data_IF_199947614340
#
_entry.id   IF_199947614340
#
_cell.length_a   1.000
_cell.length_b   1.000
_cell.length_c   1.000
_cell.angle_alpha   90.00
_cell.angle_beta   90.00
_cell.angle_gamma   90.00
#
_symmetry.space_group_name_H-M   'P 1'
#
loop_
_entity.id
_entity.type
_entity.pdbx_description
1 polymer ?
#
# COMPACT_ATOMS: atom_id res chain seq x y z
N UNK A 1 -1.48 2.63 10.21
CA UNK A 1 -0.44 2.09 8.52
C UNK A 1 -0.76 3.78 8.48
N UNK A 2 0.46 3.89 7.52
CA UNK A 2 1.17 5.31 7.40
C UNK A 2 2.22 5.40 6.35
N UNK A 3 2.15 6.51 5.68
CA UNK A 3 3.31 6.83 4.45
C UNK A 3 4.41 6.28 5.71
N UNK A 4 5.84 6.32 5.06
CA UNK A 4 6.89 5.24 5.39
C UNK A 4 7.12 4.20 6.26
N UNK A 5 5.86 3.44 6.35
CA UNK A 5 5.88 2.42 6.94
C UNK A 5 6.07 1.50 6.22
N UNK A 6 7.14 -0.13 6.48
CA UNK A 6 7.82 -0.42 5.90
C UNK A 6 6.67 -1.75 5.86
N UNK A 7 7.08 -2.12 4.80
CA UNK A 7 5.81 -3.41 4.33
C UNK A 7 6.79 -4.45 3.44
N UNK A 8 6.29 -5.74 3.23
CA UNK A 8 6.88 -6.75 2.58
C UNK A 8 5.23 -6.76 1.78
N UNK A 9 5.56 -6.75 0.26
CA UNK A 9 5.23 -6.82 -0.58
C UNK A 9 4.74 -8.17 -1.68
N UNK A 10 3.87 -8.88 -1.81
CA UNK A 10 3.65 -10.32 -2.38
C UNK A 10 2.89 -9.96 -3.62
N UNK A 11 3.26 -9.83 -4.63
CA UNK A 11 2.68 -9.67 -5.92
C UNK A 11 2.73 -11.15 -7.01
N UNK A 12 1.60 -11.17 -7.22
CA UNK A 12 1.04 -12.65 -8.17
C UNK A 12 1.94 -12.92 -9.34
N UNK A 13 3.01 -13.46 -9.92
CA UNK A 13 3.52 -13.79 -11.04
C UNK A 13 2.61 -15.27 -12.04
N UNK A 14 2.73 -14.66 -13.06
CA UNK A 14 1.95 -16.02 -13.68
C UNK A 14 3.41 -16.92 -13.85
N UNK A 15 3.97 -17.68 -13.58
CA UNK A 15 5.14 -18.10 -14.21
C UNK A 15 4.57 -19.16 -15.07
N UNK A 16 6.23 -19.28 -15.96
CA UNK A 16 5.79 -20.20 -16.95
C UNK A 16 4.98 -21.65 -16.60
N UNK A 17 4.88 -21.81 -15.41
CA UNK A 17 4.76 -23.99 -15.20
C UNK A 17 3.05 -23.07 -15.22
N UNK A 18 1.87 -22.14 -15.39
CA UNK A 18 0.94 -22.12 -15.16
C UNK A 18 0.74 -22.24 -13.39
N UNK A 19 1.95 -22.01 -12.10
CA UNK A 19 1.48 -22.42 -10.72
C UNK A 19 1.67 -20.80 -10.48
N UNK A 20 0.72 -20.00 -9.66
CA UNK A 20 0.76 -18.70 -8.99
C UNK A 20 2.29 -18.82 -8.08
N UNK A 21 2.95 -17.67 -8.75
CA UNK A 21 4.31 -17.78 -7.82
C UNK A 21 3.83 -16.64 -7.17
N UNK A 22 4.68 -16.25 -6.22
CA UNK A 22 4.30 -14.96 -5.41
C UNK A 22 6.22 -14.55 -5.20
N UNK A 23 6.27 -13.47 -5.67
CA UNK A 23 7.42 -12.39 -5.38
C UNK A 23 7.31 -11.69 -4.30
N UNK A 24 8.25 -11.83 -3.15
CA UNK A 24 8.56 -10.82 -2.26
C UNK A 24 9.24 -9.73 -2.70
N UNK A 25 8.54 -8.43 -2.13
CA UNK A 25 9.74 -7.79 -2.46
C UNK A 25 8.95 -7.01 -1.16
N UNK A 26 10.63 -6.44 -0.25
CA UNK A 26 10.83 -5.20 0.92
C UNK A 26 10.84 -3.76 0.65
N UNK A 27 9.37 -3.04 1.18
CA UNK A 27 9.56 -1.82 0.64
C UNK A 27 9.04 -0.47 1.74
N UNK A 28 8.48 0.37 1.28
CA UNK A 28 7.60 1.47 2.61
C UNK A 28 6.30 1.81 1.42
N UNK A 29 5.85 2.27 2.24
CA UNK A 29 4.09 3.01 1.80
C UNK A 29 5.07 4.53 1.46
N UNK A 30 4.77 5.06 0.15
CA UNK A 30 5.46 5.94 -0.50
C UNK A 30 3.73 7.04 -0.56
N UNK A 31 2.64 6.90 -0.64
CA UNK A 31 1.75 7.58 -0.63
C UNK A 31 0.41 6.57 -0.13
N UNK A 32 -0.71 6.90 -0.12
CA UNK A 32 -1.94 6.79 0.51
C UNK A 32 -2.52 7.45 0.02
N UNK A 33 -4.16 7.23 -0.70
CA UNK A 33 -5.31 7.57 -0.76
C UNK A 33 -6.41 7.12 -0.72
N UNK A 34 -7.42 7.39 -1.30
CA UNK A 34 -8.85 6.61 -0.73
C UNK A 34 -9.08 5.19 -0.96
N UNK A 35 -8.50 5.03 -2.34
CA UNK A 35 -9.02 3.52 -2.86
C UNK A 35 -7.04 3.13 -3.60
N UNK A 36 -6.01 3.76 -3.44
CA UNK A 36 -5.15 3.62 -3.74
C UNK A 36 -3.94 3.55 -2.88
N UNK A 37 -2.80 2.35 -2.60
CA UNK A 37 -1.58 2.94 -2.13
C UNK A 37 -0.32 2.55 -3.30
N UNK A 38 0.38 3.41 -2.89
CA UNK A 38 1.54 3.40 -3.39
C UNK A 38 2.56 3.34 -2.66
N UNK A 39 3.28 1.69 -3.28
CA UNK A 39 4.62 1.33 -2.65
C UNK A 39 6.15 1.96 -3.32
N UNK A 40 6.66 1.99 -2.47
CA UNK A 40 8.37 1.66 -3.11
C UNK A 40 8.99 0.49 -2.72
N UNK A 41 9.71 0.06 -3.49
CA UNK A 41 10.00 -1.26 -3.29
C UNK A 41 11.22 -1.37 -4.11
N UNK A 42 12.58 -2.19 -3.06
CA UNK A 42 13.82 -2.39 -4.63
C UNK A 42 13.99 -3.87 -4.65
N UNK A 43 14.15 -4.08 -5.74
CA UNK A 43 13.83 -5.02 -6.81
C UNK A 43 15.21 -6.08 -6.18
N UNK A 44 15.18 -7.42 -5.95
CA UNK A 44 16.43 -8.42 -5.19
C UNK A 44 17.55 -8.44 -6.17
N UNK A 45 16.74 -8.60 -7.59
CA UNK A 45 18.12 -9.04 -8.86
C UNK A 45 18.57 -7.99 -9.21
N UNK A 46 18.18 -6.90 -9.57
CA UNK A 46 18.70 -5.66 -10.43
C UNK A 46 18.59 -4.54 -9.48
N UNK A 47 18.41 -4.80 -7.93
CA UNK A 47 18.63 -3.52 -7.29
C UNK A 47 18.17 -2.30 -7.72
N UNK A 48 17.27 -2.15 -8.48
CA UNK A 48 16.33 -0.85 -9.15
C UNK A 48 15.28 -0.52 -7.92
N UNK A 49 15.08 0.77 -7.84
CA UNK A 49 14.01 1.26 -7.54
C UNK A 49 12.66 0.99 -8.41
N UNK A 50 11.69 0.50 -7.64
CA UNK A 50 10.01 0.03 -8.26
C UNK A 50 9.19 0.76 -7.38
N UNK A 51 8.33 1.97 -8.71
CA UNK A 51 7.19 2.59 -7.66
C UNK A 51 6.19 1.77 -8.22
N UNK A 52 5.25 1.09 -7.74
CA UNK A 52 3.67 0.67 -7.87
C UNK A 52 2.74 1.20 -7.55
N UNK A 53 1.31 1.21 -7.95
CA UNK A 53 0.21 1.70 -6.92
C UNK A 53 -0.43 0.34 -7.05
N UNK A 54 -1.29 0.12 -6.18
CA UNK A 54 -2.20 -0.86 -6.12
C UNK A 54 -3.33 -0.30 -5.53
N UNK A 55 -4.59 -0.47 -6.43
CA UNK A 55 -5.98 -0.11 -5.86
C UNK A 55 -6.49 -1.52 -4.65
N UNK A 56 -7.34 -1.02 -4.04
CA UNK A 56 -7.78 -1.49 -2.85
C UNK A 56 -8.74 -3.38 -3.37
N UNK A 57 -9.19 -2.70 -4.32
CA UNK A 57 -9.59 -4.23 -5.27
C UNK A 57 -8.51 -5.21 -5.63
N UNK A 58 -7.46 -4.82 -5.99
CA UNK A 58 -6.52 -5.92 -5.92
C UNK A 58 -5.87 -6.41 -4.82
N UNK A 59 -6.44 -5.69 -3.75
CA UNK A 59 -5.81 -6.62 -2.86
C UNK A 59 -6.83 -7.65 -1.90
N UNK A 60 -7.82 -7.41 -2.53
CA UNK A 60 -9.04 -7.99 -2.03
C UNK A 60 -9.24 -9.25 -2.81
N UNK A 61 -8.92 -8.59 -3.88
CA UNK A 61 -9.14 -9.90 -4.93
C UNK A 61 -7.85 -10.52 -4.79
N UNK A 62 -6.67 -10.62 -4.14
CA UNK A 62 -5.61 -11.31 -3.44
C UNK A 62 -4.63 -11.44 -5.00
N UNK A 63 -4.74 -10.13 -5.80
CA UNK A 63 -3.82 -10.44 -6.89
C UNK A 63 -2.49 -9.73 -5.88
N UNK A 64 -2.51 -8.84 -4.58
CA UNK A 64 -1.19 -8.25 -4.03
C UNK A 64 -1.49 -9.05 -2.86
N UNK A 65 -0.90 -8.90 -1.99
CA UNK A 65 -0.65 -9.32 -0.92
C UNK A 65 0.43 -8.57 0.17
N UNK A 66 -0.03 -7.48 0.71
CA UNK A 66 0.49 -6.08 1.48
C UNK A 66 0.78 -6.63 3.11
N UNK A 67 1.73 -6.68 3.62
CA UNK A 67 2.35 -7.46 5.18
C UNK A 67 2.98 -5.76 5.26
N UNK A 68 2.89 -4.95 6.63
CA UNK A 68 2.80 -3.94 7.31
C UNK A 68 3.83 -4.35 8.59
N UNK A 69 4.88 -3.63 9.35
CA UNK A 69 5.86 -3.96 9.95
C UNK A 69 5.47 -3.07 11.43
N UNK A 70 5.01 -3.57 12.30
CA UNK A 70 4.30 -3.10 13.22
C UNK A 70 4.54 -3.74 14.47
N UNK A 71 4.92 -2.95 15.55
CA UNK A 71 5.66 -3.11 16.62
C UNK A 71 6.87 -4.16 16.46
N UNK A 72 7.36 -4.40 15.76
CA UNK A 72 8.27 -5.48 15.51
C UNK A 72 7.41 -7.09 14.59
N UNK A 73 6.61 -6.73 13.85
CA UNK A 73 5.35 -8.10 13.93
C UNK A 73 5.14 -7.72 12.32
N UNK A 74 5.19 -8.23 11.55
CA UNK A 74 4.54 -8.74 10.36
C UNK A 74 3.16 -8.83 10.29
N UNK A 75 2.40 -8.16 10.06
CA UNK A 75 0.38 -7.97 9.96
C UNK A 75 0.02 -7.49 8.05
N UNK A 76 -0.98 -8.88 8.08
CA UNK A 76 -1.41 -8.80 6.56
C UNK A 76 -2.34 -7.65 6.90
N UNK A 77 -2.41 -6.76 5.95
CA UNK A 77 -2.93 -5.88 5.38
C UNK A 77 -4.55 -6.31 4.85
N UNK A 78 -5.73 -6.27 5.44
CA UNK A 78 -7.30 -6.33 5.04
C UNK A 78 -7.65 -5.23 4.45
N UNK A 79 -8.97 -5.80 4.13
CA UNK A 79 -9.86 -4.42 3.75
C UNK A 79 -10.40 -3.58 4.65
N UNK A 80 -10.05 -3.90 6.20
CA UNK A 80 -10.63 -2.70 7.20
C UNK A 80 -10.07 -1.65 7.50
N UNK A 81 -7.94 -2.20 7.29
CA UNK A 81 -7.37 -1.27 7.01
C UNK A 81 -7.58 -0.07 6.12
N UNK A 82 -7.92 -0.51 5.08
CA UNK A 82 -8.53 0.29 3.99
C UNK A 82 -9.10 1.62 4.31
N UNK A 83 -10.66 0.63 4.78
CA UNK A 83 -11.50 1.74 5.35
C UNK A 83 -11.05 2.38 6.21
N UNK A 84 -10.01 2.55 7.11
CA UNK A 84 -9.84 3.34 8.08
C UNK A 84 -8.69 4.38 7.45
N UNK A 85 -8.03 4.08 6.65
CA UNK A 85 -7.10 4.64 5.50
C UNK A 85 -8.38 6.17 5.06
N UNK A 86 -9.09 5.62 4.31
CA UNK A 86 -9.80 6.85 3.91
C UNK A 86 -11.08 7.34 4.55
N UNK A 87 -11.05 6.95 5.84
CA UNK A 87 -11.62 7.73 6.74
C UNK A 87 -10.57 8.96 7.18
N UNK A 88 -9.41 8.23 7.63
CA UNK A 88 -8.85 9.38 7.38
C UNK A 88 -7.77 10.18 6.81
N UNK A 89 -8.03 9.96 5.43
CA UNK A 89 -7.46 10.99 4.05
C UNK A 89 -8.87 12.26 3.92
N UNK A 90 -9.56 11.27 4.06
CA UNK A 90 -11.06 12.30 3.85
C UNK A 90 -11.14 13.07 4.92
N UNK A 91 -10.64 12.93 6.00
CA UNK A 91 -10.67 13.92 7.11
C UNK A 91 -9.85 14.59 6.98
N UNK A 92 -8.38 14.43 6.79
CA UNK A 92 -7.55 15.36 6.05
C UNK A 92 -7.94 16.55 5.17
N UNK A 93 -8.26 15.91 4.23
CA UNK A 93 -8.88 16.78 2.56
C UNK A 93 -9.74 17.67 3.24
N UNK A 94 -10.70 17.27 4.42
CA UNK A 94 -11.89 18.21 4.77
C UNK A 94 -11.17 19.37 5.68
N UNK A 95 -10.14 18.81 6.58
CA UNK A 95 -9.47 19.78 7.44
C UNK A 95 -8.87 21.14 6.50
N UNK A 96 -8.38 20.77 5.18
CA UNK A 96 -7.34 21.36 4.79
C UNK A 96 -8.63 22.62 3.45
N UNK A 97 -9.71 22.01 3.36
CA UNK A 97 -10.82 22.69 2.97
C UNK A 97 -11.54 23.86 3.47
N UNK A 98 -11.56 22.96 5.11
CA UNK A 98 -12.52 24.04 6.14
C UNK A 98 -11.12 25.43 6.19
N UNK A 99 -9.79 24.94 6.54
CA UNK A 99 -8.76 26.35 6.12
C UNK A 99 -8.82 27.20 5.49
N UNK A 100 -8.98 26.67 4.41
CA UNK A 100 -9.07 27.70 3.10
C UNK A 100 -10.73 28.26 3.05
N UNK A 101 -11.61 28.32 3.52
CA UNK A 101 -12.95 28.65 4.26
C UNK A 101 -12.86 29.66 4.84
N UNK A 102 -12.01 29.97 5.56
CA UNK A 102 -11.77 30.64 6.94
C UNK A 102 -10.68 32.35 7.26
N UNK A 103 -9.83 31.75 5.79
CA UNK A 103 -9.08 33.09 5.57
C UNK A 103 -10.03 34.24 4.51
N UNK A 104 -11.29 34.77 4.97
CA UNK A 104 -11.68 36.33 4.61
C UNK A 104 -11.70 37.00 5.41
#
# INVERSE_FOLDING_TARGET
MQVGDKIKLKVKQMAKLNRPAFVEHKGYISNISSNVIVVMYTDSYNKDLYRVSFNIADIIEGKAIIEIKEKGIWRLINQFDFMEMRENAEAQENTIQGNRGQAI
#
